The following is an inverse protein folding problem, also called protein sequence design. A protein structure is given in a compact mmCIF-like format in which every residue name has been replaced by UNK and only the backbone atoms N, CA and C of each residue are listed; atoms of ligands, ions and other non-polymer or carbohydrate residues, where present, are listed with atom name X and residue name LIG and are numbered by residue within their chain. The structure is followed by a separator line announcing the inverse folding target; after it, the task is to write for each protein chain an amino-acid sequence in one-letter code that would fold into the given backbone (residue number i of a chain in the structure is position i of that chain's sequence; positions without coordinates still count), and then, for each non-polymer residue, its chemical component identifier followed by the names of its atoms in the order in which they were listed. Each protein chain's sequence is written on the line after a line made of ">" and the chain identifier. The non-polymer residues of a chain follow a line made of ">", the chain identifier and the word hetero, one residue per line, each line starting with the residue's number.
data_IF_671617610246
#
_entry.id   IF_671617610246
#
_cell.length_a   1.000
_cell.length_b   1.000
_cell.length_c   1.000
_cell.angle_alpha   90.00
_cell.angle_beta   90.00
_cell.angle_gamma   90.00
#
_symmetry.space_group_name_H-M   'P 1'
#
loop_
_entity.id
_entity.type
_entity.pdbx_description
1 polymer ?
#
# COMPACT_ATOMS: atom_id res chain seq x y z
N UNK A 1 28.34 8.52 -5.34
CA UNK A 1 26.61 9.34 -4.93
C UNK A 1 25.93 9.39 -6.33
N UNK A 2 25.09 8.88 -6.88
CA UNK A 2 23.90 9.27 -8.18
C UNK A 2 23.71 10.63 -8.42
N UNK A 3 24.12 11.33 -9.35
CA UNK A 3 23.54 12.74 -9.50
C UNK A 3 22.40 12.87 -10.50
N UNK A 4 21.47 13.41 -10.50
CA UNK A 4 20.13 13.01 -11.27
C UNK A 4 19.90 14.59 -11.57
N UNK A 5 19.55 15.17 -12.83
CA UNK A 5 19.25 16.65 -13.45
C UNK A 5 17.42 16.74 -12.22
N UNK A 6 17.83 18.36 -11.61
CA UNK A 6 16.83 18.50 -11.32
C UNK A 6 15.83 19.59 -12.41
N UNK A 7 14.52 19.10 -12.77
CA UNK A 7 13.60 19.51 -13.64
C UNK A 7 12.80 20.50 -12.68
N UNK A 8 12.13 21.43 -14.02
CA UNK A 8 11.18 22.67 -13.34
C UNK A 8 9.67 21.97 -13.54
N UNK A 9 9.09 22.68 -12.71
CA UNK A 9 7.37 22.42 -13.11
C UNK A 9 6.92 21.66 -14.83
N UNK A 10 7.69 23.40 -15.67
CA UNK A 10 7.53 22.62 -17.44
C UNK A 10 8.50 21.53 -17.61
N UNK A 11 8.82 20.77 -16.67
CA UNK A 11 9.70 19.66 -17.58
C UNK A 11 10.85 20.02 -17.73
N UNK A 12 11.85 21.27 -17.88
CA UNK A 12 12.92 21.54 -18.53
C UNK A 12 14.00 21.55 -17.36
N UNK A 13 15.07 20.93 -17.75
CA UNK A 13 16.26 21.00 -16.82
C UNK A 13 16.35 22.29 -16.65
N UNK A 14 16.67 22.54 -14.71
CA UNK A 14 16.82 23.40 -14.47
C UNK A 14 18.35 23.90 -14.44
N UNK A 15 19.39 22.75 -15.12
CA UNK A 15 21.25 22.56 -14.93
C UNK A 15 21.38 22.37 -13.39
N UNK A 16 20.56 22.24 -12.41
CA UNK A 16 20.95 22.05 -11.35
C UNK A 16 21.38 20.19 -11.12
N UNK A 17 21.64 19.57 -10.43
CA UNK A 17 21.95 18.48 -10.31
C UNK A 17 21.54 17.90 -8.61
N UNK A 18 20.62 17.10 -8.61
CA UNK A 18 20.65 16.51 -7.12
C UNK A 18 21.22 15.25 -6.72
N UNK A 19 21.89 15.36 -5.77
CA UNK A 19 22.90 14.43 -5.58
C UNK A 19 22.04 13.30 -4.38
N UNK A 20 22.25 11.88 -5.12
CA UNK A 20 21.45 11.08 -4.48
C UNK A 20 22.24 9.88 -3.27
N UNK A 21 22.34 9.59 -2.16
CA UNK A 21 23.09 9.16 -1.38
C UNK A 21 23.01 7.55 -1.91
N UNK A 22 24.34 7.12 -1.95
CA UNK A 22 24.53 5.50 -2.55
C UNK A 22 24.05 4.50 -1.35
N UNK A 23 24.16 5.14 -0.01
CA UNK A 23 23.87 4.50 0.94
C UNK A 23 21.61 3.93 0.90
N UNK A 24 21.51 4.56 -0.16
CA UNK A 24 19.71 4.96 0.00
C UNK A 24 19.53 4.13 -1.15
N UNK A 25 20.03 4.59 -2.43
CA UNK A 25 19.36 4.76 -4.18
C UNK A 25 20.28 3.67 -4.48
N UNK A 26 21.76 3.01 -4.28
CA UNK A 26 22.82 2.02 -4.66
C UNK A 26 23.05 1.13 -4.05
N UNK A 27 22.27 0.62 -3.48
CA UNK A 27 22.35 -0.46 -2.34
C UNK A 27 22.11 -2.03 -3.61
N UNK A 28 22.77 -2.98 -3.02
CA UNK A 28 22.34 -4.43 -3.43
C UNK A 28 21.09 -4.83 -2.95
N UNK A 29 20.11 -5.11 -3.80
CA UNK A 29 18.89 -5.24 -3.46
C UNK A 29 18.30 -6.97 -2.90
N UNK A 30 18.27 -6.56 -1.59
CA UNK A 30 17.41 -7.35 -1.25
C UNK A 30 15.62 -7.96 -1.25
N UNK A 31 15.41 -9.20 -2.18
CA UNK A 31 14.33 -9.00 -2.96
C UNK A 31 13.42 -9.70 -1.66
N UNK A 32 14.02 -10.72 -0.39
CA UNK A 32 13.34 -11.12 0.69
C UNK A 32 12.80 -10.61 1.84
N UNK A 33 13.71 -8.92 1.74
CA UNK A 33 13.49 -8.05 2.57
C UNK A 33 11.86 -7.15 2.10
N UNK A 34 11.72 -6.70 0.51
CA UNK A 34 10.83 -6.39 0.06
C UNK A 34 9.86 -7.21 -0.18
N UNK A 35 10.03 -8.32 0.07
CA UNK A 35 8.37 -9.56 -0.26
C UNK A 35 7.79 -9.28 1.40
N UNK A 36 8.73 -9.80 2.36
CA UNK A 36 8.11 -9.56 3.77
C UNK A 36 7.58 -8.73 4.06
N UNK A 37 8.03 -7.22 3.73
CA UNK A 37 7.59 -5.80 3.91
C UNK A 37 6.14 -5.23 3.06
N UNK A 38 6.00 -5.89 1.82
CA UNK A 38 4.67 -5.70 1.03
C UNK A 38 3.78 -6.56 1.55
N UNK A 39 4.02 -7.72 2.07
CA UNK A 39 3.35 -9.35 2.79
C UNK A 39 2.90 -8.57 4.00
N UNK A 40 3.36 -7.92 4.85
CA UNK A 40 3.31 -7.24 6.32
C UNK A 40 1.95 -6.00 5.47
N UNK A 41 2.10 -5.20 4.56
CA UNK A 41 2.13 -3.76 4.44
C UNK A 41 0.16 -4.63 3.70
N UNK A 42 0.15 -5.54 2.64
CA UNK A 42 -1.49 -5.80 2.23
C UNK A 42 -1.90 -6.48 3.61
N UNK A 43 -0.94 -7.12 4.53
CA UNK A 43 -1.53 -8.34 5.64
C UNK A 43 -2.59 -7.42 6.86
N UNK A 44 -2.00 -6.11 6.57
CA UNK A 44 -2.72 -5.00 7.55
C UNK A 44 -3.52 -4.41 6.99
N UNK A 45 -3.77 -4.29 5.59
CA UNK A 45 -5.38 -3.92 5.21
C UNK A 45 -6.38 -4.89 5.35
N UNK A 46 -6.07 -5.86 5.69
CA UNK A 46 -7.08 -7.16 6.23
C UNK A 46 -7.80 -6.77 7.30
N UNK A 47 -9.28 -6.82 7.63
CA UNK A 47 -9.71 -6.38 8.87
C UNK A 47 -10.15 -7.66 9.27
N UNK A 48 -10.56 -8.48 8.72
CA UNK A 48 -10.89 -10.30 9.33
C UNK A 48 -12.21 -10.48 9.92
N UNK A 49 -13.11 -9.78 9.61
CA UNK A 49 -14.49 -9.38 10.10
C UNK A 49 -15.23 -10.84 9.41
N UNK A 50 -15.30 -11.39 8.53
CA UNK A 50 -15.91 -12.92 7.74
C UNK A 50 -16.32 -13.26 9.30
N UNK A 51 -17.31 -14.25 9.33
CA UNK A 51 -18.00 -15.46 10.10
C UNK A 51 -18.70 -15.96 9.83
N UNK A 52 -18.85 -17.14 9.88
CA UNK A 52 -20.04 -18.15 9.81
C UNK A 52 -20.91 -18.43 11.12
N UNK A 53 -22.08 -18.26 10.90
CA UNK A 53 -23.18 -18.88 11.98
C UNK A 53 -22.69 -20.11 12.53
N UNK A 54 -22.51 -20.55 14.05
CA UNK A 54 -22.26 -21.28 14.56
C UNK A 54 -23.83 -21.78 14.47
N UNK A 55 -24.15 -23.10 15.54
CA UNK A 55 -25.21 -23.81 15.69
C UNK A 55 -26.60 -23.28 16.94
N UNK A 56 -25.63 -22.89 17.81
CA UNK A 56 -25.92 -21.75 18.81
C UNK A 56 -26.97 -20.27 18.12
N UNK A 57 -26.22 -19.86 17.19
CA UNK A 57 -26.44 -18.68 16.48
C UNK A 57 -27.17 -18.51 15.53
N UNK A 58 -27.96 -19.99 14.74
CA UNK A 58 -28.90 -19.89 13.98
C UNK A 58 -30.33 -19.95 14.91
N UNK A 59 -30.95 -19.25 13.79
CA UNK A 59 -32.50 -19.03 14.65
C UNK A 59 -33.30 -20.35 13.93
N UNK A 60 -33.96 -20.87 14.98
CA UNK A 60 -34.53 -22.05 14.92
C UNK A 60 -34.99 -22.75 16.19
N UNK A 61 -35.82 -23.55 16.28
CA UNK A 61 -36.19 -24.66 17.65
C UNK A 61 -34.87 -25.57 17.89
N UNK A 62 -34.52 -25.19 19.18
CA UNK A 62 -33.55 -26.55 19.98
C UNK A 62 -34.43 -27.42 20.20
N UNK A 63 -35.55 -28.08 20.33
CA UNK A 63 -36.45 -29.05 20.75
C UNK A 63 -35.96 -29.83 19.41
N UNK A 64 -35.62 -31.53 20.32
CA UNK A 64 -35.32 -32.79 19.44
C UNK A 64 -36.45 -32.86 19.23
N UNK A 65 -35.94 -33.04 17.17
CA UNK A 65 -37.07 -33.44 15.97
C UNK A 65 -37.62 -34.29 16.40
N UNK A 66 -37.32 -35.10 16.70
CA UNK A 66 -37.56 -36.79 16.90
C UNK A 66 -37.84 -37.84 17.77
N UNK A 67 -38.45 -38.26 18.29
CA UNK A 67 -38.68 -39.58 19.46
C UNK A 67 -37.35 -40.21 19.27
N UNK A 68 -36.72 -40.53 20.45
CA UNK A 68 -35.45 -41.66 20.50
C UNK A 68 -35.20 -42.94 19.90
N UNK A 69 -36.46 -43.32 19.93
CA UNK A 69 -37.25 -44.81 18.92
C UNK A 69 -38.54 -44.67 19.10
N UNK A 70 -38.88 -45.60 17.69
CA UNK A 70 -40.13 -46.26 17.17
C UNK A 70 -40.27 -45.08 15.92
N UNK A 71 -39.49 -44.30 15.56
CA UNK A 71 -39.50 -43.54 13.95
C UNK A 71 -39.54 -43.99 12.71
N UNK A 72 -38.44 -45.36 12.82
CA UNK A 72 -38.14 -45.67 11.71
C UNK A 72 -36.77 -45.26 10.95
N UNK A 73 -36.29 -43.86 11.37
CA UNK A 73 -35.43 -43.15 10.89
C UNK A 73 -34.26 -42.85 11.70
N UNK A 74 -32.86 -42.16 11.47
CA UNK A 74 -31.76 -41.84 12.42
C UNK A 74 -32.31 -41.22 12.90
N UNK A 75 -31.30 -41.13 14.59
CA UNK A 75 -31.99 -40.48 15.78
C UNK A 75 -31.25 -38.96 15.17
N UNK A 76 -32.00 -38.29 15.31
CA UNK A 76 -31.85 -36.45 15.19
C UNK A 76 -32.18 -35.95 16.41
N UNK A 77 -31.13 -34.67 16.91
CA UNK A 77 -31.64 -33.94 17.85
C UNK A 77 -31.99 -32.39 17.50
N UNK A 78 -31.30 -31.22 17.85
CA UNK A 78 -32.28 -29.97 17.02
C UNK A 78 -31.95 -29.79 15.91
N UNK A 79 -33.14 -29.24 15.06
CA UNK A 79 -32.77 -28.29 13.47
C UNK A 79 -31.61 -27.77 13.16
N UNK A 80 -30.99 -27.22 14.26
CA UNK A 80 -30.02 -26.40 14.20
C UNK A 80 -28.59 -27.34 14.04
N UNK A 81 -28.55 -28.37 13.38
CA UNK A 81 -27.05 -29.16 14.09
C UNK A 81 -26.70 -28.79 12.21
N UNK A 82 -25.58 -29.16 12.30
CA UNK A 82 -24.74 -29.22 10.86
C UNK A 82 -24.92 -29.82 9.74
N UNK A 83 -25.43 -31.36 10.16
CA UNK A 83 -26.44 -32.35 9.36
C UNK A 83 -27.29 -31.97 8.63
N UNK A 84 -27.91 -30.73 9.18
CA UNK A 84 -29.22 -30.97 8.29
C UNK A 84 -28.92 -29.13 7.52
N UNK A 85 -29.86 -29.63 6.14
CA UNK A 85 -29.76 -28.51 5.87
C UNK A 85 -29.80 -27.18 6.34
N UNK A 86 -29.31 -25.75 6.15
CA UNK A 86 -29.89 -25.12 6.85
C UNK A 86 -29.21 -25.25 8.32
N UNK A 87 -28.21 -26.11 8.69
CA UNK A 87 -28.24 -26.23 9.81
C UNK A 87 -26.67 -25.12 10.12
N UNK A 88 -26.33 -24.75 11.64
CA UNK A 88 -25.10 -23.98 11.80
C UNK A 88 -23.81 -24.92 11.42
N UNK A 89 -23.02 -23.94 10.83
CA UNK A 89 -21.24 -24.34 10.34
C UNK A 89 -20.38 -24.92 10.72
N UNK A 90 -20.38 -26.27 10.74
CA UNK A 90 -18.89 -26.36 11.61
C UNK A 90 -17.72 -25.83 11.10
N UNK A 91 -16.46 -25.45 11.38
CA UNK A 91 -15.20 -25.20 11.00
C UNK A 91 -15.21 -23.97 10.26
N UNK A 92 -16.43 -23.19 10.69
CA UNK A 92 -16.05 -22.04 9.81
C UNK A 92 -15.24 -21.09 9.35
N UNK A 93 -15.26 -19.81 9.00
CA UNK A 93 -14.54 -18.86 9.32
C UNK A 93 -14.96 -18.09 10.17
N UNK A 94 -13.70 -17.53 11.72
CA UNK A 94 -13.95 -16.93 12.74
C UNK A 94 -13.21 -15.18 12.65
N UNK A 95 -14.06 -14.43 12.50
CA UNK A 95 -12.81 -13.10 12.99
C UNK A 95 -11.82 -13.58 13.48
N UNK A 96 -10.72 -13.08 12.70
CA UNK A 96 -9.03 -13.27 13.05
C UNK A 96 -8.04 -11.65 12.81
N UNK A 97 -7.39 -11.98 13.49
CA UNK A 97 -6.29 -10.73 13.00
C UNK A 97 -5.25 -11.22 12.21
N UNK A 98 -5.05 -10.55 11.02
CA UNK A 98 -3.72 -10.89 10.00
C UNK A 98 -2.75 -9.99 10.48
N UNK A 99 -2.59 -9.30 11.61
CA UNK A 99 -1.44 -8.32 11.57
C UNK A 99 -0.51 -9.38 11.73
N UNK A 100 1.14 -8.69 11.07
CA UNK A 100 2.18 -9.16 11.01
C UNK A 100 3.66 -7.80 11.61
N UNK A 101 4.33 -8.31 12.46
CA UNK A 101 4.96 -7.85 13.11
C UNK A 101 6.31 -7.58 12.07
N UNK A 102 7.07 -6.98 11.56
CA UNK A 102 8.00 -6.85 10.87
C UNK A 102 9.11 -5.75 11.65
N UNK A 103 10.36 -6.15 11.63
CA UNK A 103 11.57 -5.29 12.58
C UNK A 103 11.82 -3.83 11.36
N UNK A 104 12.57 -2.81 12.23
CA UNK A 104 12.20 -1.57 11.71
C UNK A 104 13.57 -1.49 10.85
N UNK A 105 14.63 -2.32 11.31
CA UNK A 105 15.67 -2.13 9.94
C UNK A 105 15.35 -3.17 9.22
N UNK A 106 14.25 -4.19 9.08
CA UNK A 106 14.25 -5.45 7.79
C UNK A 106 13.29 -4.09 6.95
N UNK A 107 12.16 -2.84 7.06
CA UNK A 107 11.48 -2.32 6.50
C UNK A 107 12.28 -1.48 5.87
N UNK A 108 13.37 -0.44 6.74
CA UNK A 108 14.12 0.07 5.85
C UNK A 108 15.45 -0.37 5.14
N UNK A 109 15.74 -1.57 4.81
CA UNK A 109 16.44 -2.07 3.94
C UNK A 109 15.56 -2.81 2.86
N UNK A 110 14.53 -2.92 3.04
CA UNK A 110 13.20 -2.88 1.71
C UNK A 110 12.63 -2.14 1.84
N UNK A 111 12.87 -0.61 1.81
CA UNK A 111 12.49 0.20 0.85
C UNK A 111 14.11 1.13 0.49
N UNK A 112 15.30 0.62 0.82
CA UNK A 112 16.78 1.00 0.80
C UNK A 112 16.30 0.52 -0.68
N UNK A 113 16.27 -1.08 -1.24
CA UNK A 113 16.17 -2.34 -1.91
C UNK A 113 15.46 -1.95 -3.23
N UNK A 114 14.09 -1.44 -2.79
CA UNK A 114 12.94 -0.69 -3.78
C UNK A 114 13.45 0.44 -4.61
N UNK A 115 13.96 1.48 -3.56
CA UNK A 115 14.23 2.59 -4.45
C UNK A 115 15.64 2.62 -4.99
N UNK A 116 16.76 1.84 -5.20
CA UNK A 116 17.87 1.55 -5.53
C UNK A 116 17.27 0.74 -7.26
N UNK A 117 16.12 -0.42 -7.08
CA UNK A 117 15.83 -0.95 -8.07
C UNK A 117 15.47 0.19 -9.12
N UNK A 118 14.41 1.04 -8.38
CA UNK A 118 14.02 2.20 -9.30
C UNK A 118 14.97 3.08 -10.15
N UNK A 119 15.87 3.24 -8.73
CA UNK A 119 16.82 4.22 -9.65
C UNK A 119 18.24 3.80 -10.77
N UNK A 120 18.10 2.04 -10.59
CA UNK A 120 18.68 1.18 -11.91
C UNK A 120 17.98 1.54 -12.98
N UNK A 121 16.40 1.24 -12.56
CA UNK A 121 15.96 1.22 -13.85
C UNK A 121 15.59 3.35 -14.51
N UNK A 122 16.57 3.59 -14.00
CA UNK A 122 15.71 5.18 -14.18
C UNK A 122 14.78 5.37 -13.96
N UNK A 123 13.73 5.39 -13.57
CA UNK A 123 12.64 5.66 -13.16
C UNK A 123 12.48 6.66 -12.02
N UNK A 124 12.94 7.38 -11.68
CA UNK A 124 13.29 8.23 -11.03
C UNK A 124 13.47 9.82 -11.13
N UNK A 125 12.22 10.44 -11.31
CA UNK A 125 12.79 12.02 -11.21
C UNK A 125 12.81 12.74 -10.50
N UNK A 126 13.78 13.75 -10.43
CA UNK A 126 13.75 14.99 -9.67
C UNK A 126 13.53 15.97 -10.01
N UNK A 127 12.35 16.59 -9.30
CA UNK A 127 11.57 18.42 -9.93
C UNK A 127 11.48 19.43 -8.52
N UNK A 128 11.92 20.43 -9.06
CA UNK A 128 11.67 21.62 -7.82
C UNK A 128 10.71 21.34 -7.34
N UNK A 129 10.83 21.59 -5.87
CA UNK A 129 9.80 22.50 -5.12
C UNK A 129 8.70 23.22 -5.55
N UNK A 130 7.17 22.78 -5.59
CA UNK A 130 5.99 23.26 -6.34
C UNK A 130 4.94 23.47 -5.60
N UNK A 131 4.60 25.03 -5.04
CA UNK A 131 3.06 25.11 -4.82
C UNK A 131 2.04 25.47 -6.04
N UNK A 132 1.13 24.74 -5.17
CA UNK A 132 -0.26 25.42 -6.67
C UNK A 132 -1.30 26.29 -5.55
N UNK A 133 -1.50 27.37 -6.52
CA UNK A 133 -2.27 28.19 -5.78
C UNK A 133 -3.70 27.85 -5.51
N UNK A 134 -4.27 26.92 -5.98
CA UNK A 134 -5.22 26.48 -5.85
C UNK A 134 -5.68 24.97 -5.96
N UNK A 135 -6.40 23.87 -5.45
CA UNK A 135 -6.27 22.68 -5.88
C UNK A 135 -7.48 22.55 -6.97
N UNK A 136 -6.89 22.53 -8.32
CA UNK A 136 -7.24 22.28 -9.57
C UNK A 136 -6.40 20.88 -10.55
N UNK A 137 -7.50 19.80 -10.48
CA UNK A 137 -6.65 18.66 -11.02
C UNK A 137 -6.01 19.23 -12.58
N UNK A 138 -6.51 19.81 -13.09
CA UNK A 138 -6.18 20.24 -14.51
C UNK A 138 -5.00 20.84 -14.35
N UNK A 139 -4.61 21.76 -13.37
CA UNK A 139 -3.04 21.99 -13.28
C UNK A 139 -1.79 21.31 -13.00
N UNK A 140 -2.62 20.01 -11.90
CA UNK A 140 -1.60 19.10 -12.15
C UNK A 140 -1.68 17.84 -12.96
N UNK A 141 -2.33 17.87 -13.44
CA UNK A 141 -2.32 17.28 -14.80
C UNK A 141 -1.56 17.58 -15.86
N UNK A 142 -1.16 18.99 -16.24
CA UNK A 142 -0.43 19.66 -17.05
C UNK A 142 1.17 19.69 -16.48
N UNK A 143 1.13 19.68 -15.25
CA UNK A 143 2.60 19.32 -15.00
C UNK A 143 2.84 17.37 -15.15
N UNK A 144 2.12 16.56 -14.83
CA UNK A 144 2.52 15.97 -14.89
C UNK A 144 2.66 15.05 -16.43
N UNK A 145 2.13 15.72 -17.73
CA UNK A 145 2.42 15.85 -19.03
C UNK A 145 3.36 16.53 -19.71
N UNK A 146 3.98 17.67 -18.55
CA UNK A 146 4.98 18.11 -19.06
C UNK A 146 6.24 17.48 -18.49
N UNK A 147 6.37 16.91 -17.76
CA UNK A 147 7.14 15.68 -17.16
C UNK A 147 7.14 14.53 -17.95
N UNK A 148 5.97 13.91 -18.91
CA UNK A 148 5.95 13.03 -19.87
C UNK A 148 5.97 11.58 -19.33
N UNK A 149 4.68 11.76 -17.78
CA UNK A 149 4.61 10.67 -16.65
C UNK A 149 3.04 10.45 -16.92
N UNK A 150 2.45 11.37 -17.78
CA UNK A 150 0.26 11.47 -17.24
C UNK A 150 -0.03 9.99 -17.76
N UNK A 151 0.68 8.88 -18.08
CA UNK A 151 0.05 7.98 -18.79
C UNK A 151 0.25 6.70 -18.02
N UNK A 152 1.25 6.91 -17.40
CA UNK A 152 1.85 5.87 -15.89
C UNK A 152 1.56 6.00 -14.45
N UNK A 153 1.52 4.75 -13.65
CA UNK A 153 1.51 5.09 -12.61
C UNK A 153 2.86 5.65 -11.93
N UNK A 154 2.16 6.97 -11.47
CA UNK A 154 3.18 7.65 -10.87
C UNK A 154 2.93 7.89 -9.40
N UNK A 155 4.50 7.91 -8.49
CA UNK A 155 4.04 7.86 -7.26
C UNK A 155 5.16 9.75 -6.92
N UNK A 156 4.56 11.02 -6.30
CA UNK A 156 4.85 11.93 -6.01
C UNK A 156 5.08 12.11 -4.87
N UNK A 157 6.64 12.32 -4.54
CA UNK A 157 7.20 12.40 -2.70
C UNK A 157 7.30 13.95 -2.54
N UNK A 158 6.33 14.68 -1.50
CA UNK A 158 6.79 15.69 -1.23
C UNK A 158 7.19 15.72 0.36
N UNK A 159 7.97 17.04 0.44
CA UNK A 159 9.11 16.82 1.49
C UNK A 159 8.10 17.54 2.52
N UNK A 160 7.43 18.27 2.32
CA UNK A 160 6.24 18.97 3.52
C UNK A 160 4.94 18.23 3.01
N UNK A 161 3.77 19.04 4.20
CA UNK A 161 2.25 18.37 3.93
C UNK A 161 1.93 19.31 2.91
N UNK A 162 1.77 19.28 1.47
CA UNK A 162 0.47 20.04 0.70
C UNK A 162 -0.61 19.53 0.31
N UNK A 163 -1.18 20.79 0.95
CA UNK A 163 -2.92 20.31 0.73
C UNK A 163 -3.41 20.68 -1.03
N UNK A 164 -3.08 21.26 -1.54
CA UNK A 164 -2.90 21.97 -2.26
C UNK A 164 -2.63 21.12 -3.59
N UNK A 165 -1.48 20.52 -3.68
CA UNK A 165 -1.07 19.30 -4.06
C UNK A 165 -1.85 18.02 -3.71
N UNK A 166 -2.21 17.70 -3.00
CA UNK A 166 -2.76 16.07 -2.10
C UNK A 166 -4.18 16.77 -2.83
N UNK A 167 -4.85 17.46 -2.77
CA UNK A 167 -6.70 17.60 -3.12
C UNK A 167 -6.17 17.60 -4.98
N UNK A 168 -5.04 18.42 -5.54
CA UNK A 168 -5.28 18.28 -6.95
C UNK A 168 -5.15 16.94 -7.50
N UNK A 169 -4.34 16.16 -6.78
CA UNK A 169 -3.94 14.82 -7.43
C UNK A 169 -5.46 13.70 -6.76
N UNK A 170 -5.64 13.76 -5.91
CA UNK A 170 -6.43 12.58 -5.60
C UNK A 170 -7.57 12.29 -6.11
N UNK A 171 -8.22 13.09 -7.38
CA UNK A 171 -9.23 12.41 -8.38
C UNK A 171 -8.16 11.76 -9.21
N UNK A 172 -6.85 11.61 -9.82
CA UNK A 172 -6.13 10.77 -10.53
C UNK A 172 -6.00 9.58 -9.82
N UNK A 173 -6.35 8.52 -11.14
CA UNK A 173 -6.22 7.06 -10.63
C UNK A 173 -4.87 6.68 -10.67
N UNK A 174 -4.22 6.95 -11.10
CA UNK A 174 -2.81 6.99 -11.70
C UNK A 174 -2.08 7.44 -10.83
N UNK A 175 -2.30 8.17 -10.01
CA UNK A 175 -1.25 9.08 -9.33
C UNK A 175 -1.50 9.10 -8.16
N UNK A 176 0.19 9.09 -6.91
CA UNK A 176 -0.21 8.77 -6.14
C UNK A 176 0.58 9.78 -5.52
N UNK A 177 0.59 10.60 -3.94
CA UNK A 177 1.10 11.99 -3.66
C UNK A 177 1.15 11.26 -1.98
N UNK A 178 2.40 11.62 -1.27
CA UNK A 178 3.05 11.44 -0.28
C UNK A 178 3.80 11.74 -0.21
N UNK A 179 3.88 12.22 1.57
CA UNK A 179 4.74 12.78 2.12
C UNK A 179 6.47 12.39 2.50
N UNK A 180 7.42 12.41 2.05
CA UNK A 180 8.48 11.51 3.03
C UNK A 180 8.75 10.53 3.61
N UNK A 181 7.87 10.29 4.69
CA UNK A 181 7.24 9.89 6.25
C UNK A 181 6.73 9.17 5.78
N UNK A 182 5.82 9.12 5.24
CA UNK A 182 4.68 7.88 4.54
C UNK A 182 5.30 6.75 3.16
N UNK A 183 5.64 7.50 3.03
CA UNK A 183 6.71 6.51 2.19
C UNK A 183 7.19 5.04 2.49
N UNK A 184 6.31 4.44 1.36
CA UNK A 184 6.44 2.13 1.70
C UNK A 184 6.55 1.91 0.63
N UNK A 185 7.46 0.63 0.69
CA UNK A 185 8.26 0.07 -0.09
C UNK A 185 6.87 -0.68 -0.78
N UNK A 186 5.64 -0.84 -0.71
CA UNK A 186 4.34 -1.15 -1.53
C UNK A 186 3.94 -0.29 -2.62
N UNK A 187 4.06 1.04 -2.39
CA UNK A 187 4.08 2.78 -3.12
C UNK A 187 5.00 2.71 -3.64
N UNK A 188 6.35 2.72 -3.19
CA UNK A 188 7.77 2.70 -4.39
C UNK A 188 7.27 1.72 -5.41
N UNK A 189 7.13 0.16 -5.37
CA UNK A 189 7.14 -0.67 -6.10
C UNK A 189 5.54 -0.77 -7.50
N UNK A 190 4.66 -0.29 -6.57
CA UNK A 190 3.28 0.01 -7.53
C UNK A 190 3.41 1.06 -8.58
N UNK A 191 4.40 1.94 -8.51
CA UNK A 191 4.67 3.35 -9.03
C UNK A 191 5.75 2.54 -10.51
N UNK A 192 5.20 3.12 -12.09
CA UNK A 192 6.25 2.93 -12.79
C UNK A 192 7.57 4.06 -12.38
N UNK A 193 7.01 5.11 -12.84
CA UNK A 193 7.73 6.61 -12.21
C UNK A 193 7.36 7.49 -10.94
N UNK A 194 8.59 7.34 -10.14
CA UNK A 194 8.75 8.32 -9.31
C UNK A 194 8.99 9.90 -9.28
N UNK A 195 8.37 10.55 -8.95
CA UNK A 195 8.68 12.27 -8.84
C UNK A 195 9.60 12.44 -7.20
N UNK A 196 10.42 12.66 -6.98
CA UNK A 196 10.73 13.44 -6.06
C UNK A 196 10.75 14.77 -6.16
N UNK A 197 10.52 15.53 -5.15
CA UNK A 197 10.80 17.05 -5.08
C UNK A 197 12.36 17.37 -4.14
N UNK A 198 12.37 18.09 -4.57
CA UNK A 198 13.86 18.27 -4.55
C UNK A 198 14.74 18.56 -2.30
N UNK A 199 13.18 19.17 -2.00
CA UNK A 199 13.35 18.98 -0.54
C UNK A 199 12.63 17.85 0.42
N UNK A 200 12.15 16.67 -0.52
CA UNK A 200 11.82 15.48 -0.24
C UNK A 200 13.02 14.27 -0.14
N UNK A 201 14.22 14.49 -0.38
CA UNK A 201 15.46 13.62 -0.70
C UNK A 201 16.32 13.79 0.93
N UNK A 202 16.76 14.98 1.68
CA UNK A 202 17.05 14.89 2.54
C UNK A 202 16.28 14.09 3.31
N UNK A 203 14.90 14.45 4.08
CA UNK A 203 14.10 13.42 4.65
C UNK A 203 13.97 12.38 4.31
N UNK A 204 14.11 11.78 3.18
CA UNK A 204 14.29 10.42 2.66
C UNK A 204 15.62 10.07 3.56
N UNK A 205 16.70 10.06 3.37
CA UNK A 205 17.60 9.98 3.65
C UNK A 205 17.94 9.66 4.88
N UNK A 206 17.78 11.03 5.89
CA UNK A 206 17.30 10.84 7.32
C UNK A 206 16.95 9.78 7.67
N UNK A 207 15.58 9.30 7.20
CA UNK A 207 14.45 8.65 7.92
C UNK A 207 15.21 6.66 7.47
N UNK A 208 16.08 6.75 6.10
CA UNK A 208 16.11 5.41 6.10
C UNK A 208 17.50 5.15 6.59
N UNK A 209 18.22 6.10 6.88
CA UNK A 209 20.34 6.04 7.46
C UNK A 209 19.97 5.82 8.92
N UNK A 210 18.65 6.11 9.79
CA UNK A 210 18.92 6.20 11.21
C UNK A 210 18.59 4.42 11.60
#
# INVERSE_FOLDING_TARGET
>A
IMKVAVLDITGKDTGRKADLSDAVFAIDPNNHAIYLDVKQYLAHQRQGTHKSKERAEIAGSTRKIKKQKGTGTARAGSIKSPVFRGGGRIFGPRPKDYTQKLNKNVKRLARKSALSIKAGEKSIVVVEDFNLDAPKTKDFLQVLKSLGIDNKKSLVVLGDSNNNVYLSSRNLTQTDVVINSELSTYKILNATSIVLLEGSIAGIETNLTK
#
